data_IF_478629839920
#
_entry.id   IF_478629839920
#
_cell.length_a   1.000
_cell.length_b   1.000
_cell.length_c   1.000
_cell.angle_alpha   90.00
_cell.angle_beta   90.00
_cell.angle_gamma   90.00
#
_symmetry.space_group_name_H-M   'P 1'
#
loop_
_entity.id
_entity.type
_entity.pdbx_description
1 polymer ?
#
# COMPACT_ATOMS: atom_id res chain seq x y z
N UNK A 1 -7.82 27.73 -4.66
CA UNK A 1 -8.30 29.26 -4.84
C UNK A 1 -9.36 29.20 -3.45
N UNK A 2 -10.02 28.45 -3.46
CA UNK A 2 -10.99 28.25 -2.60
C UNK A 2 -10.75 27.85 -1.19
N UNK A 3 -9.41 26.97 -0.59
CA UNK A 3 -9.25 26.21 0.39
C UNK A 3 -9.79 25.56 1.46
N UNK A 4 -10.50 25.67 2.45
CA UNK A 4 -11.22 24.74 3.22
C UNK A 4 -12.88 24.69 2.71
N UNK A 5 -13.10 25.30 2.19
CA UNK A 5 -13.99 25.86 1.89
C UNK A 5 -14.55 24.87 0.34
N UNK A 6 -13.35 24.44 -0.85
CA UNK A 6 -13.55 23.71 -1.62
C UNK A 6 -13.59 22.02 -1.50
N UNK A 7 -12.96 21.77 -0.02
CA UNK A 7 -12.60 20.52 0.67
C UNK A 7 -13.99 20.29 1.16
N UNK A 8 -14.89 21.34 1.95
CA UNK A 8 -15.90 20.76 2.52
C UNK A 8 -16.92 20.44 1.58
N UNK A 9 -16.96 21.29 0.54
CA UNK A 9 -17.99 21.21 -0.44
C UNK A 9 -18.01 19.64 -1.41
N UNK A 10 -16.41 19.63 -1.71
CA UNK A 10 -16.24 18.29 -2.36
C UNK A 10 -16.42 16.82 -1.39
N UNK A 11 -16.03 17.02 -0.07
CA UNK A 11 -16.22 15.73 0.99
C UNK A 11 -18.01 15.86 0.82
N UNK A 12 -18.55 16.74 0.97
CA UNK A 12 -20.12 16.27 1.23
C UNK A 12 -20.51 15.90 0.24
N UNK A 13 -20.03 16.15 -1.11
CA UNK A 13 -20.42 15.86 -2.37
C UNK A 13 -20.11 14.48 -2.45
N UNK A 14 -18.82 13.98 -2.60
CA UNK A 14 -18.31 12.62 -2.77
C UNK A 14 -18.54 11.77 -1.37
N UNK A 15 -17.79 11.65 -0.59
CA UNK A 15 -18.33 11.42 0.89
C UNK A 15 -19.06 11.21 1.62
N UNK A 16 -20.45 12.15 0.82
CA UNK A 16 -21.66 12.33 2.06
C UNK A 16 -21.11 12.87 3.47
N UNK A 17 -19.95 13.40 3.85
CA UNK A 17 -19.17 13.82 5.24
C UNK A 17 -18.84 15.27 5.02
N UNK A 18 -19.69 15.89 6.52
CA UNK A 18 -19.66 17.16 6.48
C UNK A 18 -19.01 16.98 8.20
N UNK A 19 -18.16 16.49 8.82
CA UNK A 19 -18.45 17.21 10.50
C UNK A 19 -18.05 18.67 10.50
N UNK A 20 -17.67 19.08 11.90
CA UNK A 20 -17.10 19.91 12.27
C UNK A 20 -16.04 19.97 11.59
N UNK A 21 -14.93 19.27 12.20
CA UNK A 21 -13.61 19.04 11.67
C UNK A 21 -13.12 17.90 11.28
N UNK A 22 -12.73 18.27 10.53
CA UNK A 22 -11.80 16.59 9.97
C UNK A 22 -10.67 16.27 10.42
N UNK A 23 -9.92 17.04 11.29
CA UNK A 23 -8.94 16.60 12.10
C UNK A 23 -9.71 15.91 13.49
N UNK A 24 -8.87 14.77 13.90
CA UNK A 24 -9.35 14.20 15.19
C UNK A 24 -8.92 14.75 16.31
N UNK A 25 -9.28 14.76 16.91
CA UNK A 25 -9.35 15.37 18.83
C UNK A 25 -8.78 14.25 19.13
N UNK A 26 -7.98 13.91 19.83
CA UNK A 26 -7.08 12.97 20.63
C UNK A 26 -8.00 12.09 21.39
N UNK A 27 -9.58 12.59 22.10
CA UNK A 27 -10.50 12.02 22.64
C UNK A 27 -11.13 10.84 21.41
N UNK A 28 -10.91 11.57 20.14
CA UNK A 28 -11.94 10.61 18.97
C UNK A 28 -10.82 9.70 18.61
N UNK A 29 -9.58 9.88 18.80
CA UNK A 29 -8.90 8.91 18.46
C UNK A 29 -8.92 7.71 19.65
N UNK A 30 -8.70 8.02 20.89
CA UNK A 30 -8.71 7.34 21.91
C UNK A 30 -10.14 6.36 21.65
N UNK A 31 -11.04 6.84 21.36
CA UNK A 31 -12.34 6.27 21.11
C UNK A 31 -12.51 5.24 20.27
N UNK A 32 -11.88 5.54 19.34
CA UNK A 32 -11.53 4.60 17.71
C UNK A 32 -11.21 3.35 18.49
N UNK A 33 -9.41 3.64 19.11
CA UNK A 33 -9.16 2.63 19.54
C UNK A 33 -9.69 1.68 20.34
N UNK A 34 -10.20 2.07 21.51
CA UNK A 34 -10.80 1.65 22.77
C UNK A 34 -12.43 0.74 22.00
N UNK A 35 -12.90 0.81 20.97
CA UNK A 35 -13.93 -0.18 20.13
C UNK A 35 -13.29 -1.08 19.47
N UNK A 36 -11.99 -1.51 19.46
CA UNK A 36 -11.02 -2.73 19.24
C UNK A 36 -11.14 -3.58 19.94
N UNK A 37 -10.79 -4.96 19.76
CA UNK A 37 -10.61 -5.65 20.32
C UNK A 37 -9.01 -5.99 20.80
N UNK A 38 -9.15 -6.34 22.15
CA UNK A 38 -7.53 -7.01 22.24
C UNK A 38 -6.79 -7.39 21.24
N UNK A 39 -7.03 -8.49 20.57
CA UNK A 39 -6.44 -9.20 19.38
C UNK A 39 -6.47 -8.07 18.11
N UNK A 40 -7.19 -7.12 17.98
CA UNK A 40 -7.16 -6.47 16.92
C UNK A 40 -5.63 -5.14 17.48
N UNK A 41 -5.86 -5.21 18.22
CA UNK A 41 -5.05 -4.52 18.74
C UNK A 41 -3.29 -4.77 19.00
N UNK A 42 -3.29 -5.89 19.31
CA UNK A 42 -2.34 -7.18 19.18
C UNK A 42 -1.69 -7.27 17.46
N UNK A 43 -2.57 -7.66 17.13
CA UNK A 43 -1.93 -7.86 15.30
C UNK A 43 -1.65 -6.52 14.86
N UNK A 44 -2.00 -5.52 15.53
CA UNK A 44 -1.84 -3.95 14.93
C UNK A 44 0.12 -3.65 15.36
N UNK A 45 0.13 -4.54 16.58
CA UNK A 45 0.93 -4.37 17.10
C UNK A 45 2.28 -4.91 16.69
N UNK A 46 2.25 -5.95 16.05
CA UNK A 46 3.02 -7.25 15.63
C UNK A 46 2.96 -6.57 14.35
N UNK A 47 2.51 -6.10 13.53
CA UNK A 47 2.74 -5.73 12.08
C UNK A 47 3.40 -4.50 12.18
N UNK A 48 3.02 -3.68 13.03
CA UNK A 48 4.32 -2.40 13.44
C UNK A 48 5.52 -2.56 13.59
N UNK A 49 5.50 -3.36 14.97
CA UNK A 49 7.26 -4.12 15.50
C UNK A 49 7.74 -4.91 14.17
N UNK A 50 7.20 -5.92 13.23
CA UNK A 50 8.32 -6.39 12.09
C UNK A 50 8.70 -5.25 11.26
N UNK A 51 7.54 -4.14 11.11
CA UNK A 51 7.48 -3.17 9.69
C UNK A 51 8.41 -2.13 10.46
N UNK A 52 8.86 -1.99 11.67
CA UNK A 52 9.74 -0.49 12.24
C UNK A 52 11.07 -1.41 12.23
N UNK A 53 10.97 -2.40 13.13
CA UNK A 53 12.50 -3.52 12.84
C UNK A 53 13.24 -2.91 11.49
N UNK A 54 12.58 -3.93 10.78
CA UNK A 54 12.86 -3.99 9.51
C UNK A 54 13.30 -2.49 8.57
N UNK A 55 12.35 -1.63 8.50
CA UNK A 55 12.58 0.36 8.19
C UNK A 55 14.21 0.54 9.15
N UNK A 56 14.01 0.17 9.91
CA UNK A 56 15.34 0.40 11.03
C UNK A 56 16.57 -0.16 10.85
N UNK A 57 16.32 -1.63 10.30
CA UNK A 57 17.44 -2.09 8.94
C UNK A 57 18.04 -0.88 8.29
N UNK A 58 16.67 -0.93 7.22
CA UNK A 58 17.33 -0.30 5.81
C UNK A 58 17.53 1.33 6.15
N UNK A 59 17.49 1.86 7.56
CA UNK A 59 17.65 3.31 7.88
C UNK A 59 19.02 3.24 8.52
N UNK A 60 19.58 2.13 8.45
CA UNK A 60 21.16 2.31 9.29
C UNK A 60 22.11 1.93 8.54
N UNK A 61 21.65 1.13 7.41
CA UNK A 61 22.49 0.87 6.31
C UNK A 61 22.62 2.08 5.30
N UNK A 62 21.94 2.83 5.77
CA UNK A 62 22.23 4.42 4.83
C UNK A 62 23.32 5.45 5.59
N UNK A 63 24.69 5.09 5.17
CA UNK A 63 25.67 5.91 5.66
C UNK A 63 25.87 7.45 5.04
N UNK A 64 25.85 8.25 6.34
CA UNK A 64 26.46 9.82 5.27
C UNK A 64 27.67 9.58 4.65
N UNK A 65 28.41 9.96 3.71
CA UNK A 65 29.38 10.27 3.40
C UNK A 65 30.18 11.85 3.34
N UNK A 66 31.63 12.02 3.79
CA UNK A 66 32.53 12.66 4.04
C UNK A 66 33.77 12.58 4.10
N UNK A 67 34.37 12.80 2.77
CA UNK A 67 35.98 12.32 2.76
C UNK A 67 36.74 13.04 1.65
N UNK A 68 37.63 13.44 1.79
CA UNK A 68 38.87 14.53 1.40
C UNK A 68 39.44 13.72 0.47
N UNK A 69 38.99 13.84 -0.94
CA UNK A 69 39.42 13.15 -2.00
C UNK A 69 41.07 13.96 -2.40
N UNK A 70 41.01 14.65 -2.06
CA UNK A 70 42.69 15.72 -2.60
C UNK A 70 42.68 16.43 -1.27
N UNK A 71 44.09 16.82 -0.94
CA UNK A 71 44.16 18.27 0.06
C UNK A 71 43.27 19.33 -0.15
N UNK A 72 42.73 19.71 0.71
CA UNK A 72 41.63 20.50 1.00
C UNK A 72 40.97 20.27 0.33
N UNK A 73 40.06 19.56 0.01
CA UNK A 73 38.47 18.52 -1.35
C UNK A 73 37.86 18.12 -0.55
N UNK A 74 36.79 18.22 0.19
CA UNK A 74 35.97 17.16 1.13
C UNK A 74 34.98 17.18 -0.09
N UNK A 75 34.11 15.71 -0.50
CA UNK A 75 33.27 15.72 -1.10
C UNK A 75 32.53 14.35 -0.23
N UNK A 76 31.36 14.43 -0.39
CA UNK A 76 30.03 13.68 0.72
C UNK A 76 28.57 14.05 0.28
N UNK A 77 28.08 13.43 1.29
CA UNK A 77 26.33 13.35 0.79
C UNK A 77 26.01 13.31 2.23
N UNK A 78 25.16 13.49 2.70
CA UNK A 78 23.91 13.61 3.59
C UNK A 78 22.33 13.12 3.47
N UNK A 79 21.83 12.14 4.21
CA UNK A 79 20.56 11.73 4.48
C UNK A 79 19.93 12.64 5.38
N UNK A 80 18.86 13.20 4.79
CA UNK A 80 18.08 14.23 5.65
C UNK A 80 16.75 13.99 5.38
N UNK A 81 15.43 14.01 6.41
CA UNK A 81 14.56 13.04 5.96
C UNK A 81 13.64 14.78 5.76
N UNK A 82 12.32 14.22 5.10
CA UNK A 82 11.25 15.46 5.29
C UNK A 82 10.86 15.74 6.62
N UNK A 83 10.52 17.18 6.04
CA UNK A 83 10.00 17.96 7.10
C UNK A 83 8.73 17.54 7.26
N UNK A 84 7.59 17.72 6.57
CA UNK A 84 6.49 16.61 6.12
C UNK A 84 5.69 15.78 4.82
N UNK A 85 5.16 14.70 5.37
CA UNK A 85 5.04 13.64 4.82
C UNK A 85 3.43 13.94 4.77
N UNK A 86 2.51 13.35 3.44
CA UNK A 86 1.22 13.33 3.58
C UNK A 86 0.79 11.70 3.28
N UNK A 87 0.49 10.89 4.22
CA UNK A 87 0.01 9.60 4.01
C UNK A 87 -1.75 9.66 3.66
N UNK A 88 -1.57 9.54 2.39
CA UNK A 88 -3.07 8.55 1.77
C UNK A 88 -3.42 7.55 1.92
N UNK A 89 -4.40 7.22 2.99
CA UNK A 89 -4.96 5.88 3.41
C UNK A 89 -6.09 5.30 2.88
N UNK A 90 -5.65 4.78 1.93
CA UNK A 90 -7.85 4.49 0.70
C UNK A 90 -8.43 4.08 1.35
N UNK A 91 -10.11 4.61 1.15
CA UNK A 91 -11.32 3.62 1.59
C UNK A 91 -11.40 2.95 0.06
N UNK A 92 -11.48 1.79 0.25
CA UNK A 92 -12.14 0.80 -0.47
C UNK A 92 -13.66 0.08 0.46
N UNK A 93 -14.03 -1.24 -0.19
CA UNK A 93 -15.22 -1.88 0.42
C UNK A 93 -14.65 -2.40 1.42
N UNK A 94 -13.49 -2.25 2.15
CA UNK A 94 -12.75 -2.88 3.57
C UNK A 94 -11.91 -1.45 4.10
N UNK A 95 -12.10 -1.69 4.90
CA UNK A 95 -10.87 -0.87 5.80
C UNK A 95 -9.48 -1.49 5.28
N UNK A 96 -8.80 -0.28 5.05
CA UNK A 96 -6.68 -0.96 4.12
C UNK A 96 -6.30 -0.73 5.43
N UNK A 97 -6.06 -1.34 6.66
CA UNK A 97 -5.26 -1.05 7.68
C UNK A 97 -3.58 -1.22 7.47
N UNK A 98 -3.19 -1.63 6.07
CA UNK A 98 -2.02 -2.14 5.86
C UNK A 98 -1.26 -0.84 5.29
N UNK A 99 -1.72 0.03 4.07
CA UNK A 99 -1.64 0.89 4.05
C UNK A 99 -0.77 1.57 4.92
N UNK A 100 -1.56 2.30 5.93
CA UNK A 100 -1.35 2.63 7.14
C UNK A 100 -0.11 2.77 7.82
N UNK A 101 0.20 1.49 8.17
CA UNK A 101 1.25 0.36 8.45
C UNK A 101 2.25 0.70 8.04
N UNK A 102 2.90 0.65 6.47
CA UNK A 102 3.95 0.80 6.00
C UNK A 102 4.36 2.47 5.23
N UNK A 103 3.44 3.19 5.33
CA UNK A 103 3.33 4.36 5.12
C UNK A 103 3.60 5.38 6.33
N UNK A 104 2.89 5.05 7.62
CA UNK A 104 3.11 5.90 8.67
C UNK A 104 4.40 5.50 9.59
N UNK A 105 4.54 4.27 9.73
CA UNK A 105 5.70 3.87 10.56
C UNK A 105 7.47 4.34 9.60
N UNK A 106 7.52 3.64 8.63
CA UNK A 106 8.36 4.22 7.41
C UNK A 106 9.02 5.42 7.67
N UNK A 107 7.80 6.63 7.29
CA UNK A 107 8.26 7.97 7.73
C UNK A 107 8.26 8.31 9.02
N UNK A 108 8.02 7.32 10.22
CA UNK A 108 8.53 7.87 11.84
C UNK A 108 9.50 7.03 11.75
N UNK A 109 10.01 6.27 11.40
CA UNK A 109 11.50 5.45 11.32
C UNK A 109 12.52 6.54 10.77
N UNK A 110 12.12 7.20 9.54
CA UNK A 110 13.11 7.88 8.63
C UNK A 110 13.22 9.19 9.51
N UNK A 111 12.71 9.49 10.34
CA UNK A 111 12.77 10.45 11.13
C UNK A 111 12.02 12.02 11.07
N UNK A 112 10.93 11.74 10.13
CA UNK A 112 9.99 12.77 9.35
C UNK A 112 9.64 13.40 10.53
N UNK A 113 9.34 15.29 10.80
CA UNK A 113 9.10 15.25 11.66
C UNK A 113 7.37 15.84 11.69
N UNK A 114 6.65 15.72 10.82
CA UNK A 114 5.28 16.06 10.90
C UNK A 114 4.81 14.99 9.56
N UNK A 115 4.36 13.80 10.39
CA UNK A 115 3.02 12.77 9.42
C UNK A 115 1.63 13.32 9.41
N UNK A 116 1.30 13.60 7.98
CA UNK A 116 -0.33 14.16 8.10
C UNK A 116 -0.96 12.79 7.10
N UNK A 117 -2.36 12.33 8.34
CA UNK A 117 -2.76 10.95 7.43
C UNK A 117 -3.78 11.68 7.06
N UNK A 118 -4.81 11.21 5.79
CA UNK A 118 -5.76 11.23 5.58
C UNK A 118 -6.81 10.14 5.13
N UNK A 119 -7.62 9.35 5.83
CA UNK A 119 -8.71 8.58 4.81
C UNK A 119 -9.68 8.63 4.97
N UNK A 120 -11.00 8.11 3.68
CA UNK A 120 -12.16 8.96 4.12
C UNK A 120 -13.32 7.98 4.67
N UNK A 121 -13.90 8.90 5.41
CA UNK A 121 -14.87 8.29 6.28
C UNK A 121 -15.46 6.64 5.49
N UNK A 122 -15.48 5.43 6.76
CA UNK A 122 -15.96 4.18 6.53
C UNK A 122 -17.49 4.57 6.95
N UNK A 123 -18.60 4.32 6.38
CA UNK A 123 -19.74 4.07 6.80
C UNK A 123 -20.39 5.41 7.65
N UNK A 124 -20.24 6.22 7.40
CA UNK A 124 -20.48 8.03 7.83
C UNK A 124 -19.78 8.07 9.15
N UNK A 125 -18.59 7.45 9.09
CA UNK A 125 -17.88 7.53 10.39
C UNK A 125 -16.43 7.48 10.43
N UNK A 126 -15.64 7.65 11.12
CA UNK A 126 -13.82 7.33 11.34
C UNK A 126 -13.78 5.47 11.29
N UNK A 127 -12.96 5.19 10.21
CA UNK A 127 -12.60 3.58 10.26
C UNK A 127 -11.97 3.49 11.77
N UNK A 128 -12.56 2.65 12.65
CA UNK A 128 -11.14 2.66 14.19
C UNK A 128 -9.79 1.83 13.85
N UNK A 129 -10.46 0.87 13.11
CA UNK A 129 -8.91 -0.21 12.69
C UNK A 129 -7.50 0.91 12.23
N UNK A 130 -8.11 2.11 11.33
CA UNK A 130 -7.43 2.49 10.46
C UNK A 130 -6.83 3.88 11.31
N UNK A 131 -7.84 4.25 12.30
CA UNK A 131 -7.27 5.33 12.84
C UNK A 131 -5.99 4.57 14.02
N UNK A 132 -6.24 3.73 14.93
CA UNK A 132 -5.57 3.07 15.54
C UNK A 132 -4.08 2.76 14.63
N UNK A 133 -4.27 2.24 13.69
CA UNK A 133 -3.32 2.32 13.27
C UNK A 133 -2.00 3.33 12.29
N UNK A 134 -2.97 4.34 12.18
CA UNK A 134 -2.46 6.00 11.81
C UNK A 134 -2.06 5.95 13.29
N UNK A 135 -2.25 6.14 14.87
CA UNK A 135 -2.27 6.83 15.50
C UNK A 135 -1.30 6.10 16.41
N UNK A 136 -1.13 5.01 16.39
CA UNK A 136 -0.22 3.93 17.07
C UNK A 136 1.53 3.55 15.74
N UNK A 137 1.18 4.17 14.42
CA UNK A 137 2.16 3.95 14.05
C UNK A 137 3.32 5.61 14.27
N UNK A 138 2.84 6.64 14.60
CA UNK A 138 3.30 7.66 14.86
C UNK A 138 2.84 8.75 13.98
N UNK A 139 1.73 8.61 13.39
CA UNK A 139 0.56 10.07 12.71
C UNK A 139 0.74 11.14 13.82
N UNK A 140 1.37 12.54 13.67
CA UNK A 140 0.71 13.83 14.00
C UNK A 140 -0.40 13.92 14.06
N UNK A 141 -0.89 14.03 12.88
CA UNK A 141 -2.05 14.50 12.37
C UNK A 141 -2.47 13.78 11.46
N UNK A 142 -3.99 12.92 12.30
CA UNK A 142 -5.14 12.53 11.72
C UNK A 142 -6.11 13.39 11.02
N UNK A 143 -6.72 12.86 9.49
CA UNK A 143 -8.36 13.59 9.41
C UNK A 143 -8.84 12.23 8.64
N UNK A 144 -10.03 12.71 8.58
CA UNK A 144 -10.70 11.48 7.98
C UNK A 144 -11.80 12.82 6.44
N UNK A 145 -10.51 12.49 5.96
CA UNK A 145 -11.08 13.01 4.31
C UNK A 145 -10.38 12.25 3.26
N UNK A 146 -11.48 12.08 2.18
CA UNK A 146 -10.61 11.16 0.80
C UNK A 146 -10.38 11.92 -0.10
N UNK A 147 -10.21 10.87 -0.89
CA UNK A 147 -10.21 11.48 -2.50
C UNK A 147 -9.44 12.33 -3.39
N UNK A 148 -9.69 13.13 -4.19
CA UNK A 148 -9.10 14.62 -4.75
C UNK A 148 -8.83 15.27 -3.59
N UNK A 149 -9.81 16.12 -2.64
CA UNK A 149 -10.05 16.76 -2.11
C UNK A 149 -8.98 16.58 -0.79
N UNK A 150 -8.89 15.59 -0.63
CA UNK A 150 -7.89 15.30 0.44
C UNK A 150 -6.00 15.46 0.29
N UNK A 151 -5.94 14.49 -1.30
CA UNK A 151 -4.46 14.74 -2.13
C UNK A 151 -4.05 16.35 -2.09
N UNK A 152 -5.15 16.84 -3.17
CA UNK A 152 -5.24 18.65 -2.55
C UNK A 152 -5.02 19.25 -1.71
N UNK A 153 -5.27 19.19 -0.60
CA UNK A 153 -5.54 19.77 0.84
C UNK A 153 -4.27 19.43 1.46
N UNK A 154 -3.65 18.55 1.35
CA UNK A 154 -2.52 18.03 1.68
C UNK A 154 -1.14 19.08 1.08
N UNK A 155 -1.16 18.85 -0.57
CA UNK A 155 -0.38 19.05 -1.66
C UNK A 155 -0.42 20.72 -1.39
N UNK A 156 -1.21 21.04 -1.41
CA UNK A 156 -1.30 22.72 -1.68
C UNK A 156 -1.19 23.49 -0.27
N UNK A 157 -1.55 23.22 0.61
CA UNK A 157 -2.05 23.69 1.77
C UNK A 157 -3.44 24.29 2.07
N UNK A 158 -4.44 24.26 3.20
CA UNK A 158 -5.41 24.78 3.28
C UNK A 158 -5.29 25.96 4.64
N UNK A 159 -6.28 26.61 4.77
CA UNK A 159 -6.41 26.63 6.25
C UNK A 159 -6.51 25.96 7.64
N UNK A 160 -7.24 24.81 6.79
CA UNK A 160 -6.87 23.24 8.18
C UNK A 160 -5.81 22.70 7.79
N UNK A 161 -5.08 22.45 6.58
CA UNK A 161 -4.23 21.42 6.50
C UNK A 161 -2.57 22.15 6.22
N UNK A 162 -1.93 21.84 6.87
CA UNK A 162 0.05 22.55 6.19
C UNK A 162 0.38 22.18 5.28
N UNK A 163 0.43 22.44 4.31
CA UNK A 163 1.21 21.84 2.86
C UNK A 163 2.23 20.63 3.29
N UNK A 164 2.35 19.59 2.98
CA UNK A 164 3.40 18.65 2.51
C UNK A 164 4.19 18.60 1.58
N UNK A 165 5.78 18.15 2.19
CA UNK A 165 6.68 17.90 0.79
C UNK A 165 6.56 17.00 0.31
N UNK A 166 5.79 15.82 0.43
CA UNK A 166 5.74 14.50 0.07
C UNK A 166 4.54 14.11 0.30
N UNK A 167 3.79 13.84 -0.73
CA UNK A 167 2.46 12.09 -0.74
C UNK A 167 3.09 10.82 -0.99
N UNK A 168 2.51 10.21 0.01
CA UNK A 168 2.64 8.64 -0.29
C UNK A 168 1.31 8.03 0.22
N UNK A 169 1.10 6.46 -0.37
CA UNK A 169 0.18 5.98 -0.28
C UNK A 169 -0.69 5.71 -1.80
N UNK A 170 -1.19 4.54 -1.76
CA UNK A 170 -1.94 4.39 -3.25
C UNK A 170 -3.61 4.83 -3.19
N UNK A 171 -4.39 4.95 -4.50
CA UNK A 171 -5.38 5.09 -4.55
C UNK A 171 -6.00 5.21 -5.83
N UNK A 172 -7.44 5.42 -5.68
CA UNK A 172 -8.02 4.90 -7.16
C UNK A 172 -7.41 6.02 -8.24
N UNK A 173 -7.73 5.67 -9.52
CA UNK A 173 -7.45 6.69 -10.79
C UNK A 173 -7.52 7.94 -10.42
N UNK A 174 -9.05 8.78 -9.65
CA UNK A 174 -8.60 9.78 -9.61
C UNK A 174 -7.56 10.41 -8.43
N UNK A 175 -7.57 9.80 -7.34
CA UNK A 175 -6.03 10.22 -6.57
C UNK A 175 -4.71 9.95 -7.24
N UNK A 176 -4.31 8.56 -8.20
CA UNK A 176 -3.45 8.71 -9.00
C UNK A 176 -3.61 9.60 -10.05
N UNK A 177 -4.13 10.34 -10.81
CA UNK A 177 -4.59 11.60 -11.91
C UNK A 177 -4.17 13.37 -10.37
N UNK A 178 -4.51 13.36 -9.45
CA UNK A 178 -4.72 13.99 -9.02
C UNK A 178 -2.76 14.19 -8.10
N UNK A 179 -2.10 12.74 -7.75
CA UNK A 179 -1.02 12.97 -7.74
C UNK A 179 0.01 13.25 -9.11
N UNK A 180 -0.56 12.94 -10.17
CA UNK A 180 0.24 13.05 -11.55
C UNK A 180 0.33 15.00 -11.84
N UNK A 181 -0.76 15.46 -11.91
CA UNK A 181 -0.72 16.97 -11.73
C UNK A 181 -0.25 17.60 -10.74
N UNK A 182 -0.04 16.84 -9.66
CA UNK A 182 0.26 17.71 -8.65
C UNK A 182 2.22 17.49 -8.54
N UNK A 183 2.68 16.30 -9.09
CA UNK A 183 3.88 15.89 -8.94
C UNK A 183 4.70 17.18 -9.54
N UNK A 184 6.04 17.70 -9.25
CA UNK A 184 6.73 18.70 -9.35
C UNK A 184 6.75 19.54 -8.47
N UNK A 185 5.67 20.03 -7.35
CA UNK A 185 4.87 21.20 -6.65
C UNK A 185 5.21 20.21 -5.29
N UNK A 186 5.19 18.76 -5.09
CA UNK A 186 4.96 17.93 -3.82
C UNK A 186 5.70 16.54 -4.71
N UNK A 187 6.83 16.07 -3.59
CA UNK A 187 7.18 14.93 -4.10
C UNK A 187 5.67 13.64 -3.83
N UNK A 188 6.19 12.32 -4.90
CA UNK A 188 5.30 11.37 -4.87
C UNK A 188 5.61 10.12 -5.05
N UNK A 189 5.56 9.03 -4.23
CA UNK A 189 6.30 7.84 -4.18
C UNK A 189 5.64 7.37 -5.45
N UNK A 190 4.37 7.07 -5.79
CA UNK A 190 4.66 6.28 -7.33
C UNK A 190 3.22 6.38 -8.15
N UNK A 191 2.86 6.19 -8.98
CA UNK A 191 1.93 5.92 -9.86
C UNK A 191 1.28 4.48 -9.88
N UNK A 192 -0.05 4.60 -9.11
CA UNK A 192 -0.65 3.16 -8.35
C UNK A 192 -0.88 2.50 -10.06
N UNK A 193 -0.67 1.19 -10.54
CA UNK A 193 -1.28 0.51 -11.11
C UNK A 193 -1.72 -1.00 -9.97
N UNK A 194 -2.64 -1.32 -11.12
CA UNK A 194 -3.01 -3.10 -10.37
C UNK A 194 -2.21 -3.83 -9.57
N UNK A 195 -2.62 -3.66 -8.17
CA UNK A 195 -1.60 -5.25 -7.42
C UNK A 195 -1.79 -6.20 -8.35
N UNK A 196 -0.45 -7.12 -8.75
CA UNK A 196 -0.21 -8.07 -9.64
C UNK A 196 0.90 -9.10 -8.27
N UNK A 197 0.72 -10.48 -9.09
CA UNK A 197 1.42 -11.57 -8.81
C UNK A 197 2.00 -12.86 -9.33
N UNK A 198 3.00 -13.10 -9.20
CA UNK A 198 3.77 -14.22 -10.38
C UNK A 198 4.13 -15.33 -8.90
N UNK A 199 3.41 -16.56 -9.41
CA UNK A 199 3.89 -17.78 -8.58
C UNK A 199 4.97 -18.09 -9.67
N UNK A 200 5.96 -18.30 -9.37
CA UNK A 200 6.95 -18.96 -9.44
C UNK A 200 7.28 -20.37 -9.34
N UNK A 201 6.84 -21.44 -9.47
CA UNK A 201 6.28 -23.16 -9.49
C UNK A 201 7.05 -23.96 -9.59
N UNK A 202 7.33 -25.50 -9.00
CA UNK A 202 7.82 -26.37 -9.90
C UNK A 202 7.21 -27.68 -9.57
N UNK A 203 7.20 -28.59 -9.60
CA UNK A 203 6.28 -30.59 -9.24
C UNK A 203 6.94 -30.49 -7.57
N UNK A 204 7.08 -29.46 -7.15
CA UNK A 204 7.72 -29.94 -5.07
C UNK A 204 6.31 -28.98 -4.63
N UNK A 205 5.49 -28.14 -5.32
CA UNK A 205 4.25 -27.68 -4.83
C UNK A 205 3.04 -28.72 -5.22
N UNK A 206 2.01 -28.40 -4.80
CA UNK A 206 0.81 -28.71 -4.92
C UNK A 206 -0.40 -27.79 -5.67
N UNK A 207 -0.84 -27.81 -6.82
CA UNK A 207 -2.00 -26.82 -7.59
C UNK A 207 -2.87 -26.47 -6.63
N UNK A 208 -3.10 -26.66 -5.52
CA UNK A 208 -4.20 -26.07 -4.15
C UNK A 208 -3.39 -25.23 -4.38
N UNK A 209 -2.92 -25.11 -3.56
CA UNK A 209 -1.10 -24.03 -2.77
C UNK A 209 -0.98 -22.63 -3.84
N UNK A 210 -1.06 -23.20 -5.05
CA UNK A 210 -1.06 -22.08 -6.52
C UNK A 210 -1.75 -21.65 -6.64
N UNK A 211 -3.13 -22.41 -7.07
CA UNK A 211 -4.08 -21.66 -6.83
C UNK A 211 -4.79 -20.87 -5.55
N UNK A 212 -4.69 -21.36 -4.60
CA UNK A 212 -4.82 -20.01 -3.56
C UNK A 212 -4.08 -18.64 -3.60
N UNK A 213 -2.93 -19.02 -3.43
CA UNK A 213 -2.28 -17.67 -3.74
C UNK A 213 -2.46 -16.60 -4.97
N UNK A 214 -2.67 -17.43 -5.85
CA UNK A 214 -3.31 -16.88 -7.66
C UNK A 214 -4.79 -16.00 -7.06
N UNK A 215 -5.57 -16.89 -6.47
CA UNK A 215 -6.99 -16.87 -5.82
C UNK A 215 -7.00 -15.43 -4.89
N UNK A 216 -6.24 -15.44 -4.15
CA UNK A 216 -5.09 -14.55 -3.00
C UNK A 216 -5.19 -13.32 -3.13
N UNK A 217 -4.38 -13.34 -4.72
CA UNK A 217 -4.32 -11.74 -5.68
C UNK A 217 -5.19 -11.45 -6.40
N UNK A 218 -6.19 -12.03 -7.25
CA UNK A 218 -7.14 -11.83 -7.72
C UNK A 218 -8.53 -11.52 -7.07
N UNK A 219 -8.54 -11.14 -5.44
CA UNK A 219 -9.94 -11.15 -4.83
C UNK A 219 -9.32 -9.82 -4.27
N UNK A 220 -8.10 -8.50 -4.86
CA UNK A 220 -8.12 -7.60 -4.51
C UNK A 220 -8.88 -6.35 -5.54
N UNK A 221 -9.27 -7.06 -6.79
CA UNK A 221 -9.53 -6.25 -7.28
C UNK A 221 -10.21 -6.79 -8.78
N UNK A 222 -11.27 -6.50 -9.78
CA UNK A 222 -11.24 -7.24 -10.99
C UNK A 222 -10.28 -6.84 -11.87
N UNK A 223 -9.27 -5.92 -12.31
CA UNK A 223 -8.63 -5.91 -12.87
C UNK A 223 -6.78 -6.48 -12.33
N UNK A 224 -6.79 -7.15 -11.57
CA UNK A 224 -5.77 -7.71 -10.69
C UNK A 224 -5.09 -8.87 -11.41
N UNK A 225 -4.09 -8.94 -11.82
CA UNK A 225 -2.91 -9.93 -12.68
C UNK A 225 -2.36 -11.16 -11.76
N UNK A 226 -2.87 -12.28 -12.24
CA UNK A 226 -2.18 -13.40 -11.18
C UNK A 226 -1.45 -14.30 -12.46
N UNK A 227 -0.77 -14.19 -11.92
CA UNK A 227 0.52 -15.09 -13.23
C UNK A 227 1.19 -16.71 -12.64
N UNK A 228 1.12 -17.83 -13.01
CA UNK A 228 1.41 -19.29 -12.41
C UNK A 228 2.36 -19.13 -13.61
N UNK A 229 3.77 -19.33 -13.44
CA UNK A 229 5.04 -19.37 -14.39
C UNK A 229 5.67 -21.21 -13.44
N UNK A 230 5.34 -22.30 -14.77
CA UNK A 230 6.27 -23.42 -14.30
C UNK A 230 6.87 -23.98 -14.91
N UNK A 231 7.73 -24.66 -14.65
CA UNK A 231 8.17 -25.87 -16.07
C UNK A 231 7.54 -27.15 -15.88
N UNK A 232 6.18 -27.22 -15.47
CA UNK A 232 5.53 -28.40 -15.38
C UNK A 232 4.14 -28.25 -15.67
N UNK A 233 3.81 -28.94 -16.59
CA UNK A 233 2.89 -29.31 -17.83
C UNK A 233 1.83 -30.01 -16.65
N UNK A 234 2.25 -30.70 -15.43
CA UNK A 234 1.13 -31.43 -14.72
C UNK A 234 0.81 -30.29 -13.82
N UNK A 235 1.52 -29.58 -12.95
CA UNK A 235 1.34 -28.46 -12.05
C UNK A 235 0.04 -27.88 -12.38
N UNK A 236 0.77 -26.82 -13.86
CA UNK A 236 -0.41 -26.03 -14.78
C UNK A 236 -1.63 -26.82 -14.48
N UNK A 237 -2.06 -27.94 -15.02
CA UNK A 237 -3.41 -28.24 -15.52
C UNK A 237 -3.96 -28.32 -14.20
N UNK A 238 -3.07 -29.03 -12.79
CA UNK A 238 -3.90 -29.34 -11.22
C UNK A 238 -3.61 -27.57 -11.05
N UNK A 239 -3.29 -26.67 -11.23
CA UNK A 239 -3.50 -25.22 -10.97
C UNK A 239 -4.59 -24.98 -11.42
N UNK A 240 -5.53 -25.03 -12.46
CA UNK A 240 -6.14 -24.22 -12.92
C UNK A 240 -7.52 -25.19 -12.58
N UNK A 241 -7.72 -26.26 -12.50
CA UNK A 241 -8.73 -27.47 -11.94
C UNK A 241 -8.77 -26.91 -10.86
N UNK A 242 -7.67 -26.93 -9.71
CA UNK A 242 -8.04 -26.16 -8.96
C UNK A 242 -8.48 -24.77 -8.43
N UNK A 243 -8.44 -23.87 -9.33
CA UNK A 243 -8.84 -22.38 -9.18
C UNK A 243 -10.25 -22.54 -9.69
N UNK A 244 -10.51 -23.33 -10.38
CA UNK A 244 -12.47 -23.73 -10.73
C UNK A 244 -12.77 -24.19 -9.81
N UNK A 245 -12.16 -25.22 -9.06
CA UNK A 245 -12.72 -25.18 -7.50
C UNK A 245 -12.62 -24.77 -6.36
N UNK A 246 -11.93 -23.72 -6.33
CA UNK A 246 -12.36 -22.61 -4.62
C UNK A 246 -12.61 -21.72 -5.60
N UNK A 247 -12.99 -21.10 -6.55
CA UNK A 247 -14.02 -20.35 -7.27
C UNK A 247 -15.23 -20.07 -7.00
N UNK A 248 -15.58 -22.03 -6.18
CA UNK A 248 -16.88 -21.59 -6.37
C UNK A 248 -17.51 -21.81 -4.56
N UNK A 249 -16.39 -22.00 -3.76
CA UNK A 249 -16.21 -21.32 -1.84
C UNK A 249 -15.87 -20.27 -1.90
N UNK A 250 -15.27 -19.25 -2.40
CA UNK A 250 -14.52 -18.01 -2.39
C UNK A 250 -15.66 -16.94 -2.24
N UNK A 251 -15.61 -16.41 -0.79
CA UNK A 251 -16.46 -15.50 -0.57
C UNK A 251 -16.88 -13.87 -1.66
N UNK A 252 -15.17 -13.92 -1.84
CA UNK A 252 -15.11 -12.69 -2.65
C UNK A 252 -15.13 -12.82 -4.31
N UNK A 253 -15.86 -14.30 -4.51
CA UNK A 253 -15.90 -14.73 -6.22
C UNK A 253 -16.02 -13.88 -7.03
N UNK A 254 -17.23 -12.88 -7.07
CA UNK A 254 -17.96 -11.83 -7.88
C UNK A 254 -16.21 -11.02 -8.12
N UNK A 255 -15.60 -10.95 -7.46
CA UNK A 255 -14.09 -10.30 -7.74
C UNK A 255 -13.33 -11.22 -8.14
N UNK A 256 -12.99 -11.79 -7.34
CA UNK A 256 -11.55 -12.56 -8.12
C UNK A 256 -11.68 -13.54 -9.54
N UNK A 257 -13.10 -13.83 -10.21
CA UNK A 257 -13.55 -14.41 -10.91
C UNK A 257 -13.16 -13.78 -12.44
N UNK A 258 -14.09 -12.55 -12.28
CA UNK A 258 -13.03 -11.56 -13.25
C UNK A 258 -11.86 -11.74 -13.10
N UNK A 259 -11.07 -11.17 -12.46
CA UNK A 259 -9.64 -10.93 -12.45
C UNK A 259 -8.85 -12.28 -12.88
N UNK A 260 -9.33 -13.52 -12.64
CA UNK A 260 -8.83 -14.82 -13.31
C UNK A 260 -9.00 -14.60 -14.62
N UNK A 261 -10.18 -14.29 -15.12
CA UNK A 261 -10.96 -14.99 -16.37
C UNK A 261 -9.78 -13.79 -17.11
N UNK A 262 -9.90 -12.87 -17.01
CA UNK A 262 -9.41 -11.31 -17.53
C UNK A 262 -7.94 -11.50 -17.88
N UNK A 263 -6.99 -11.42 -16.34
CA UNK A 263 -5.94 -11.78 -16.44
C UNK A 263 -5.27 -12.35 -15.73
N UNK A 264 -5.85 -13.87 -15.53
CA UNK A 264 -5.24 -14.81 -15.27
C UNK A 264 -4.23 -15.69 -16.10
N UNK A 265 -3.09 -16.13 -15.97
CA UNK A 265 -2.59 -16.62 -17.30
C UNK A 265 -1.17 -17.81 -15.96
N UNK A 266 -0.96 -18.61 -17.38
CA UNK A 266 -0.42 -19.91 -17.04
C UNK A 266 0.68 -20.07 -17.73
N UNK A 267 1.77 -19.81 -17.83
CA UNK A 267 3.02 -20.23 -18.81
C UNK A 267 3.75 -21.10 -18.23
N UNK A 268 4.32 -22.15 -19.09
CA UNK A 268 4.83 -23.32 -19.10
C UNK A 268 5.89 -22.92 -19.86
N UNK A 269 7.38 -22.80 -18.91
CA UNK A 269 8.43 -23.15 -19.85
C UNK A 269 9.36 -24.68 -19.57
N UNK A 270 10.19 -24.64 -20.33
CA UNK A 270 11.02 -25.68 -20.52
C UNK A 270 12.42 -25.94 -19.48
N UNK A 271 12.03 -24.98 -18.93
CA UNK A 271 13.63 -24.66 -18.08
C UNK A 271 13.40 -23.60 -16.65
N UNK A 272 13.97 -23.91 -15.47
CA UNK A 272 14.44 -23.25 -14.83
C UNK A 272 14.90 -21.69 -15.33
N UNK A 273 16.00 -21.83 -16.09
CA UNK A 273 16.56 -20.56 -16.43
C UNK A 273 15.44 -20.29 -17.20
N UNK A 274 14.62 -20.96 -18.75
CA UNK A 274 13.38 -19.97 -19.04
C UNK A 274 12.60 -19.15 -18.23
N UNK A 275 12.41 -20.25 -16.85
CA UNK A 275 11.74 -19.29 -16.17
C UNK A 275 12.23 -17.81 -15.32
N UNK A 276 13.61 -17.70 -15.28
CA UNK A 276 13.99 -16.80 -14.48
C UNK A 276 13.78 -15.77 -15.71
N UNK A 277 14.32 -16.09 -17.21
CA UNK A 277 14.03 -15.11 -18.31
C UNK A 277 12.65 -14.20 -17.91
N UNK A 278 12.17 -15.00 -18.16
CA UNK A 278 10.61 -14.62 -18.26
C UNK A 278 9.75 -13.95 -16.93
N UNK A 279 10.32 -14.28 -15.92
CA UNK A 279 10.17 -13.48 -14.59
C UNK A 279 10.49 -12.09 -14.53
N UNK A 280 11.83 -11.88 -14.77
CA UNK A 280 12.32 -10.78 -15.36
C UNK A 280 11.83 -9.60 -16.24
N UNK A 281 11.31 -10.56 -17.38
CA UNK A 281 10.44 -9.81 -18.49
C UNK A 281 9.77 -9.25 -17.64
N UNK A 282 8.69 -10.27 -16.75
CA UNK A 282 7.02 -9.82 -16.21
C UNK A 282 7.09 -8.65 -15.30
N UNK A 283 8.55 -8.55 -14.84
CA UNK A 283 9.00 -7.54 -13.47
C UNK A 283 7.87 -7.47 -12.21
N UNK A 284 7.04 -8.85 -12.00
CA UNK A 284 5.85 -8.50 -11.09
C UNK A 284 5.70 -7.45 -9.70
N UNK A 285 5.08 -6.83 -9.17
CA UNK A 285 4.88 -6.24 -7.65
C UNK A 285 5.14 -7.51 -6.71
N UNK A 286 4.80 -8.65 -6.79
CA UNK A 286 4.85 -9.37 -5.83
C UNK A 286 5.08 -10.51 -6.40
N UNK A 287 6.67 -11.23 -6.39
CA UNK A 287 6.78 -12.37 -7.04
C UNK A 287 7.50 -13.60 -5.45
N UNK A 288 6.97 -14.88 -6.11
CA UNK A 288 6.93 -15.99 -5.35
C UNK A 288 7.49 -16.84 -5.70
N UNK A 289 8.59 -17.58 -5.07
CA UNK A 289 9.56 -18.97 -5.74
C UNK A 289 8.95 -20.00 -4.52
N UNK A 290 8.55 -20.62 -5.68
CA UNK A 290 8.08 -22.13 -4.61
C UNK A 290 8.55 -23.90 -5.32
N UNK A 291 9.87 -23.22 -5.39
CA UNK A 291 10.98 -23.93 -6.30
C UNK A 291 11.79 -25.14 -5.08
N UNK A 292 12.35 -26.20 -5.30
CA UNK A 292 13.61 -26.94 -4.50
C UNK A 292 15.05 -26.51 -5.33
N UNK A 293 15.28 -25.99 -6.42
CA UNK A 293 16.12 -25.16 -6.89
C UNK A 293 15.98 -23.59 -6.11
N UNK A 294 16.76 -23.40 -5.36
CA UNK A 294 17.73 -22.31 -4.73
C UNK A 294 18.76 -21.62 -5.49
N UNK A 295 19.39 -21.61 -6.53
CA UNK A 295 20.60 -21.55 -6.84
C UNK A 295 20.32 -20.94 -7.91
#
# INVERSE_FOLDING_TARGET
SRGDTAVRELSKRFDKWEPVEFKLSKETIQACINRLSSSTLDDIRFAQDQIRNFAQIQRDSMKNVEEETLPGVILGHRHIPMNRVGSYVPGGKFPMVASAHMSVVTAKVAGVKEIITCAPPFQGKPADAIVAAQSMGGADSIYVLGGVQAVAAMALGTESFPAVDMLVGPGNAYVAEAKRQLYGRVGIDLFAGPTETLVIADETVDGEMCATDLLGQAEHGPTSPAVLLTNSTELAKQTMEEVERQLNTLSTKNTAAPAWRDYGQVIVADSYDEMVEIANQLAFEHVQVMTDCDD
#
